data_IF_927093603727
#
_entry.id   IF_927093603727
#
_cell.length_a   1.000
_cell.length_b   1.000
_cell.length_c   1.000
_cell.angle_alpha   90.00
_cell.angle_beta   90.00
_cell.angle_gamma   90.00
#
_symmetry.space_group_name_H-M   'P 1'
#
loop_
_entity.id
_entity.type
_entity.pdbx_description
1 polymer ?
#
# COMPACT_ATOMS: atom_id res chain seq x y z
N UNK A 1 16.33 -3.00 -14.64
CA UNK A 1 15.81 -4.69 -14.32
C UNK A 1 14.54 -4.46 -14.06
N UNK A 2 13.61 -5.68 -14.27
CA UNK A 2 12.20 -6.00 -14.16
C UNK A 2 11.62 -4.18 -14.35
N UNK A 3 11.88 -4.51 -15.54
CA UNK A 3 11.24 -3.31 -16.69
C UNK A 3 11.25 -1.88 -15.79
N UNK A 4 11.83 -1.26 -14.39
CA UNK A 4 11.92 -0.46 -13.83
C UNK A 4 12.94 0.13 -14.44
N UNK A 5 12.52 1.53 -14.34
CA UNK A 5 13.30 2.77 -14.48
C UNK A 5 14.79 3.19 -13.93
N UNK A 6 15.44 2.29 -13.21
CA UNK A 6 16.48 2.71 -11.98
C UNK A 6 17.21 3.96 -12.70
N UNK A 7 17.47 4.60 -14.06
CA UNK A 7 18.27 5.65 -14.20
C UNK A 7 17.53 6.54 -13.68
N UNK A 8 16.11 6.93 -14.05
CA UNK A 8 15.20 7.87 -13.24
C UNK A 8 15.41 8.35 -11.29
N UNK A 9 14.70 6.99 -11.59
CA UNK A 9 15.29 6.76 -9.46
C UNK A 9 16.25 7.32 -8.86
N UNK A 10 17.45 7.35 -10.06
CA UNK A 10 18.78 7.82 -9.60
C UNK A 10 19.30 8.92 -9.93
N UNK A 11 18.34 9.26 -10.66
CA UNK A 11 18.80 10.91 -11.44
C UNK A 11 17.97 11.61 -10.05
N UNK A 12 16.34 10.92 -9.58
CA UNK A 12 15.94 11.86 -9.03
C UNK A 12 16.47 11.83 -7.19
N UNK A 13 17.30 11.19 -7.02
CA UNK A 13 17.99 10.61 -5.69
C UNK A 13 19.31 11.65 -5.58
N UNK A 14 20.07 12.14 -7.07
CA UNK A 14 20.83 12.76 -6.82
C UNK A 14 20.57 14.51 -6.71
N UNK A 15 19.27 14.52 -7.51
CA UNK A 15 18.36 15.89 -7.64
C UNK A 15 18.18 16.10 -5.88
N UNK A 16 17.63 15.36 -5.43
CA UNK A 16 17.21 15.39 -4.12
C UNK A 16 18.75 15.60 -2.69
N UNK A 17 19.63 14.48 -3.22
CA UNK A 17 20.94 14.74 -2.58
C UNK A 17 21.39 16.67 -2.36
N UNK A 18 21.61 16.96 -3.60
CA UNK A 18 21.94 18.45 -4.09
C UNK A 18 20.92 19.27 -3.44
N UNK A 19 19.65 18.77 -3.17
CA UNK A 19 18.50 20.22 -2.84
C UNK A 19 17.33 19.00 -2.23
N UNK A 20 17.68 18.86 -0.33
CA UNK A 20 16.64 18.17 -0.21
C UNK A 20 14.91 18.58 0.09
N UNK A 21 15.04 19.94 -0.26
CA UNK A 21 13.68 20.76 -0.51
C UNK A 21 12.84 19.95 -1.40
N UNK A 22 13.39 19.71 -2.56
CA UNK A 22 12.43 19.24 -3.58
C UNK A 22 12.39 17.76 -3.34
N UNK A 23 12.88 17.10 -2.57
CA UNK A 23 11.95 15.76 -2.17
C UNK A 23 10.79 15.52 -1.24
N UNK A 24 9.96 16.83 -1.32
CA UNK A 24 8.93 17.13 0.01
C UNK A 24 7.83 17.59 -1.53
N UNK A 25 7.00 16.47 -1.31
CA UNK A 25 5.74 16.24 -2.46
C UNK A 25 4.73 16.31 -1.92
N UNK A 26 3.81 17.20 -2.39
CA UNK A 26 2.01 17.42 -1.78
C UNK A 26 1.76 16.31 -2.78
N UNK A 27 0.91 15.26 -2.20
CA UNK A 27 0.03 14.66 -2.49
C UNK A 27 -1.58 14.96 -2.48
N UNK A 28 -2.68 14.65 -3.50
CA UNK A 28 -3.98 15.04 -3.04
C UNK A 28 -5.00 13.94 -3.66
N UNK A 29 -6.02 14.10 -3.28
CA UNK A 29 -7.29 13.63 -4.12
C UNK A 29 -8.12 14.52 -3.14
N UNK A 30 -9.65 14.40 -4.08
CA UNK A 30 -10.74 15.25 -3.70
C UNK A 30 -11.60 14.32 -4.01
N UNK A 31 -13.02 14.10 -3.68
CA UNK A 31 -13.75 13.17 -3.51
C UNK A 31 -15.58 14.45 -3.58
N UNK A 32 -16.25 13.61 -4.54
CA UNK A 32 -17.66 14.29 -4.77
C UNK A 32 -18.51 13.40 -4.35
N UNK A 33 -19.35 13.40 -3.00
CA UNK A 33 -20.53 13.15 -2.70
C UNK A 33 -21.62 12.07 -3.80
N UNK A 34 -21.88 11.20 -4.35
CA UNK A 34 -22.88 11.29 -5.13
C UNK A 34 -24.26 10.77 -4.03
N UNK A 35 -24.43 9.59 -3.70
CA UNK A 35 -25.42 9.09 -2.94
C UNK A 35 -25.32 8.43 -1.42
N UNK A 36 -26.38 8.16 -0.65
CA UNK A 36 -25.89 7.00 0.37
C UNK A 36 -24.59 7.03 0.99
N UNK A 37 -23.56 6.14 0.70
CA UNK A 37 -21.97 5.96 0.79
C UNK A 37 -21.73 5.64 0.31
N UNK A 38 -22.27 5.97 -1.29
CA UNK A 38 -21.35 6.32 -2.08
C UNK A 38 -20.73 7.23 -2.97
N UNK A 39 -19.65 7.46 -3.25
CA UNK A 39 -18.63 8.64 -3.47
C UNK A 39 -17.90 8.38 -4.56
N UNK A 40 -17.42 9.06 -5.22
CA UNK A 40 -16.33 8.91 -6.43
C UNK A 40 -14.88 10.03 -6.26
N UNK A 41 -14.07 9.66 -5.60
CA UNK A 41 -12.90 9.60 -5.83
C UNK A 41 -11.60 9.78 -7.02
N UNK A 42 -11.34 11.40 -6.82
CA UNK A 42 -10.59 11.88 -7.93
C UNK A 42 -9.23 11.61 -7.69
N UNK A 43 -8.23 11.38 -8.12
CA UNK A 43 -6.79 11.26 -8.41
C UNK A 43 -5.83 11.99 -9.50
N UNK A 44 -5.42 12.65 -9.24
CA UNK A 44 -5.11 13.56 -10.86
C UNK A 44 -6.10 13.36 -11.94
N UNK A 45 -5.77 12.68 -12.83
CA UNK A 45 -6.02 12.92 -13.86
C UNK A 45 -6.68 11.66 -14.61
N UNK A 46 -6.45 10.43 -13.31
CA UNK A 46 -7.44 9.10 -13.74
C UNK A 46 -8.68 9.23 -13.75
N UNK A 47 -9.24 8.23 -13.91
CA UNK A 47 -10.95 7.90 -14.04
C UNK A 47 -10.87 8.02 -12.69
N UNK A 48 -12.19 8.45 -12.21
CA UNK A 48 -12.66 8.18 -10.72
C UNK A 48 -12.85 6.62 -10.18
N UNK A 49 -12.50 6.57 -8.87
CA UNK A 49 -12.76 5.29 -7.85
C UNK A 49 -13.39 5.24 -7.71
N UNK A 50 -14.62 4.46 -7.47
CA UNK A 50 -15.71 4.39 -7.01
C UNK A 50 -15.69 3.78 -5.79
N UNK A 51 -16.24 4.59 -4.74
CA UNK A 51 -16.09 3.94 -3.21
C UNK A 51 -17.60 4.06 -2.59
N UNK A 52 -17.79 2.82 -1.52
CA UNK A 52 -19.03 2.37 -1.69
C UNK A 52 -19.20 0.94 -0.46
N UNK A 53 -20.05 1.25 0.21
CA UNK A 53 -19.65 0.10 1.30
C UNK A 53 -21.18 -0.99 0.79
N UNK A 54 -20.90 -1.90 1.90
CA UNK A 54 -21.42 -3.00 1.80
C UNK A 54 -22.75 -2.95 2.03
N UNK A 55 -23.66 -3.61 1.82
CA UNK A 55 -24.91 -3.37 2.38
C UNK A 55 -25.16 -3.54 3.55
N UNK A 56 -24.96 -4.44 4.76
CA UNK A 56 -24.50 -4.98 5.74
C UNK A 56 -24.29 -3.35 6.98
N UNK A 57 -23.61 -2.54 5.70
CA UNK A 57 -22.68 -1.06 6.46
C UNK A 57 -23.97 0.20 5.99
N UNK A 58 -24.93 -0.63 5.10
CA UNK A 58 -25.80 0.46 4.42
C UNK A 58 -25.55 1.22 3.00
N UNK A 59 -24.56 0.96 2.72
CA UNK A 59 -24.30 1.06 1.63
C UNK A 59 -24.88 0.01 0.16
N UNK A 60 -24.45 -0.08 -1.19
CA UNK A 60 -25.07 -0.52 -2.40
C UNK A 60 -24.21 -1.75 -2.77
N UNK A 61 -22.79 -1.75 -1.87
CA UNK A 61 -22.03 -2.60 -3.01
C UNK A 61 -21.43 -2.43 -4.33
N UNK A 62 -21.24 -0.95 -4.61
CA UNK A 62 -20.78 -0.51 -5.92
C UNK A 62 -19.22 -0.49 -6.21
N UNK A 63 -18.43 -0.25 -5.04
CA UNK A 63 -17.00 -0.35 -5.16
C UNK A 63 -16.72 -0.71 -4.03
N UNK A 64 -15.66 -1.43 -3.74
CA UNK A 64 -14.64 -1.17 -2.32
C UNK A 64 -14.84 -0.25 -1.39
N UNK A 65 -14.76 -0.40 -0.56
CA UNK A 65 -15.15 0.34 0.76
C UNK A 65 -13.71 1.40 1.08
N UNK A 66 -13.49 2.01 2.23
CA UNK A 66 -12.33 2.75 2.33
C UNK A 66 -11.47 1.70 2.62
N UNK A 67 -11.67 0.67 3.56
CA UNK A 67 -10.77 -0.30 4.77
C UNK A 67 -9.90 -0.78 3.52
N UNK A 68 -10.88 -1.77 2.53
CA UNK A 68 -10.28 -2.45 1.24
C UNK A 68 -9.56 -1.18 0.64
N UNK A 69 -9.39 0.04 0.50
CA UNK A 69 -8.82 0.65 -0.19
C UNK A 69 -7.26 1.01 0.36
N UNK A 70 -7.58 1.25 1.76
CA UNK A 70 -6.35 1.38 2.67
C UNK A 70 -5.54 -0.09 3.00
N UNK A 71 -6.00 -0.92 2.23
CA UNK A 71 -5.10 -2.25 2.44
C UNK A 71 -4.74 -2.55 0.94
N UNK A 72 -5.36 -1.89 0.01
CA UNK A 72 -4.83 -2.06 -1.61
C UNK A 72 -3.65 -1.10 -1.42
N UNK A 73 -4.22 0.13 -1.13
CA UNK A 73 -2.56 1.28 -0.82
C UNK A 73 -1.51 0.59 -0.56
N UNK A 74 -1.50 -0.36 0.77
CA UNK A 74 -0.59 -0.66 1.69
C UNK A 74 0.23 -1.90 1.25
N UNK A 75 -0.50 -2.78 0.64
CA UNK A 75 0.10 -3.48 -0.38
C UNK A 75 0.53 -3.26 -1.60
N UNK A 76 0.05 -2.60 -2.13
CA UNK A 76 0.75 -1.83 -3.64
C UNK A 76 1.96 -1.00 -3.19
N UNK A 77 1.89 -0.29 -1.92
CA UNK A 77 3.42 0.49 -1.18
C UNK A 77 4.16 -0.33 -1.11
N UNK A 78 3.82 -1.62 -0.38
CA UNK A 78 4.72 -2.35 -0.12
C UNK A 78 5.62 -3.43 -1.81
N UNK A 79 4.94 -3.97 -2.29
CA UNK A 79 5.28 -4.58 -3.52
C UNK A 79 6.11 -3.56 -4.27
N UNK A 80 6.03 -2.38 -4.80
CA UNK A 80 6.56 -1.57 -5.29
C UNK A 80 7.66 -1.19 -4.56
N UNK A 81 7.95 -1.41 -3.12
CA UNK A 81 9.00 -0.63 -3.09
C UNK A 81 10.09 -2.20 -3.06
N UNK A 82 9.64 -3.57 -2.55
CA UNK A 82 10.29 -4.47 -2.94
C UNK A 82 10.97 -4.89 -3.94
N UNK A 83 10.10 -4.32 -5.46
CA UNK A 83 10.55 -4.61 -6.68
C UNK A 83 11.55 -3.84 -7.55
N UNK A 84 11.39 -2.67 -6.48
CA UNK A 84 12.73 -1.33 -6.91
C UNK A 84 13.49 -1.92 -6.14
N UNK A 85 13.84 -2.23 -5.08
CA UNK A 85 14.67 -2.88 -4.15
C UNK A 85 15.50 -4.43 -4.97
N UNK A 86 14.87 -5.00 -5.66
CA UNK A 86 15.06 -6.24 -5.74
C UNK A 86 16.21 -5.92 -6.87
N UNK A 87 15.42 -4.75 -7.89
CA UNK A 87 16.24 -4.75 -8.64
C UNK A 87 17.32 -3.68 -9.04
N UNK A 88 17.24 -2.86 -7.96
CA UNK A 88 18.97 -2.60 -7.66
C UNK A 88 19.86 -3.36 -7.20
N UNK A 89 19.37 -4.59 -5.97
CA UNK A 89 20.31 -5.36 -5.91
C UNK A 89 20.69 -6.63 -7.10
N UNK A 90 19.94 -6.25 -8.11
CA UNK A 90 20.01 -6.96 -9.25
C UNK A 90 19.87 -8.59 -9.48
N UNK A 91 18.10 -8.62 -8.51
CA UNK A 91 17.43 -10.08 -8.39
C UNK A 91 16.73 -9.53 -9.50
N UNK A 92 16.22 -10.56 -10.25
CA UNK A 92 15.26 -10.63 -12.06
C UNK A 92 14.34 -11.44 -11.13
N UNK A 93 13.34 -10.71 -10.83
CA UNK A 93 11.97 -11.21 -10.33
C UNK A 93 11.46 -12.05 -11.52
N UNK A 94 10.87 -12.89 -12.07
CA UNK A 94 9.90 -13.75 -12.44
C UNK A 94 8.45 -13.40 -11.76
N UNK A 95 7.82 -13.79 -11.18
CA UNK A 95 6.36 -13.22 -10.56
C UNK A 95 6.33 -12.78 -9.15
N UNK A 96 5.65 -11.54 -8.57
CA UNK A 96 5.37 -11.29 -7.22
C UNK A 96 4.11 -11.62 -7.22
N UNK A 97 3.57 -12.34 -5.99
CA UNK A 97 2.24 -12.52 -5.46
C UNK A 97 2.11 -11.27 -4.07
N UNK A 98 1.65 -10.76 -3.69
CA UNK A 98 1.69 -10.30 -2.32
C UNK A 98 -0.30 -10.27 -1.58
N UNK A 99 -0.39 -10.98 -0.38
CA UNK A 99 -1.73 -10.63 0.04
C UNK A 99 -1.66 -9.88 1.00
N UNK A 100 -2.71 -9.24 1.40
CA UNK A 100 -2.62 -8.09 2.60
C UNK A 100 -4.11 -8.81 3.35
N UNK A 101 -4.21 -8.78 4.85
CA UNK A 101 -5.22 -9.38 5.33
C UNK A 101 -5.43 -8.14 6.58
N UNK A 102 -5.92 -8.10 7.33
CA UNK A 102 -6.57 -7.43 8.70
C UNK A 102 -7.56 -7.11 9.14
N UNK A 103 -7.87 -7.30 10.08
CA UNK A 103 -8.92 -7.09 11.31
C UNK A 103 -9.50 -5.68 11.32
N UNK A 104 -10.99 -5.74 11.20
CA UNK A 104 -11.29 -4.36 11.83
C UNK A 104 -12.23 -4.42 12.83
N UNK A 105 -12.71 -4.49 13.99
CA UNK A 105 -13.46 -4.24 14.82
C UNK A 105 -14.88 -3.64 15.04
N UNK A 106 -15.38 -3.84 14.18
CA UNK A 106 -17.13 -3.19 13.75
C UNK A 106 -17.12 -3.03 14.79
N UNK A 107 -18.03 -3.53 16.15
CA UNK A 107 -18.14 -2.98 17.05
C UNK A 107 -17.92 -1.99 18.12
N UNK A 108 -16.18 -1.59 17.59
CA UNK A 108 -15.55 -0.75 18.05
C UNK A 108 -16.15 0.99 16.90
N UNK A 109 -16.05 0.43 15.88
CA UNK A 109 -16.57 1.43 15.09
C UNK A 109 -17.42 1.93 15.11
N UNK A 110 -18.25 1.36 15.25
CA UNK A 110 -19.74 1.81 15.76
C UNK A 110 -20.15 2.05 16.79
N UNK A 111 -19.07 2.44 18.25
CA UNK A 111 -19.03 2.86 19.04
C UNK A 111 -20.25 2.17 20.11
N UNK A 112 -20.11 0.89 19.92
CA UNK A 112 -20.89 -0.49 20.70
C UNK A 112 -19.93 -0.50 21.66
N UNK A 113 -18.50 -0.61 21.56
CA UNK A 113 -17.16 -1.23 22.26
C UNK A 113 -16.42 -0.40 22.52
N UNK A 114 -15.61 0.17 23.46
CA UNK A 114 -14.52 0.95 24.02
C UNK A 114 -13.05 -0.50 22.71
N UNK A 115 -12.23 0.32 22.38
CA UNK A 115 -10.81 -0.53 21.85
C UNK A 115 -10.23 0.46 20.81
N UNK A 116 -9.39 -0.62 19.90
CA UNK A 116 -8.81 0.36 18.72
C UNK A 116 -9.45 -0.09 17.19
N UNK A 117 -9.47 1.83 16.93
CA UNK A 117 -10.17 1.66 16.21
C UNK A 117 -9.87 1.76 14.96
N UNK A 118 -8.99 1.39 14.32
CA UNK A 118 -8.24 1.38 12.88
C UNK A 118 -7.63 -0.03 12.78
N UNK A 119 -7.48 -0.68 11.52
CA UNK A 119 -6.57 -2.36 11.33
C UNK A 119 -6.14 -2.63 12.61
N UNK A 120 -6.28 -3.51 12.73
CA UNK A 120 -5.61 -4.40 13.40
C UNK A 120 -5.17 -5.77 13.07
N UNK A 121 -3.83 -6.80 13.70
CA UNK A 121 -3.39 -7.80 13.20
C UNK A 121 -3.13 -7.69 11.47
N UNK A 122 -2.44 -7.01 11.16
CA UNK A 122 -2.76 -6.79 9.56
C UNK A 122 -0.64 -8.05 9.07
N UNK A 123 -1.11 -8.44 8.50
CA UNK A 123 -0.01 -9.60 7.94
C UNK A 123 -0.26 -9.43 6.64
N UNK A 124 1.39 -9.34 5.85
CA UNK A 124 1.69 -9.08 4.56
C UNK A 124 2.04 -10.72 4.52
N UNK A 125 1.42 -11.32 3.39
CA UNK A 125 2.51 -12.43 2.84
C UNK A 125 2.45 -12.76 1.35
N UNK A 126 4.08 -12.32 0.89
CA UNK A 126 4.94 -12.50 0.02
C UNK A 126 5.38 -13.51 -0.59
N UNK A 127 5.04 -13.99 -2.14
CA UNK A 127 5.11 -15.21 -2.51
C UNK A 127 6.25 -14.83 -4.26
N UNK A 128 6.93 -14.73 -4.13
CA UNK A 128 8.25 -14.02 -5.16
C UNK A 128 8.58 -15.22 -5.71
N UNK A 129 8.46 -15.72 -7.27
CA UNK A 129 9.69 -16.70 -8.37
C UNK A 129 10.73 -15.18 -8.46
N UNK A 130 11.84 -16.17 -8.23
CA UNK A 130 13.50 -15.94 -8.66
C UNK A 130 14.23 -16.69 -8.11
N UNK A 131 15.20 -16.84 -9.14
CA UNK A 131 16.53 -17.44 -8.81
C UNK A 131 17.74 -17.06 -7.77
N UNK A 132 16.95 -15.96 -7.51
CA UNK A 132 18.07 -15.37 -5.70
C UNK A 132 17.42 -16.49 -4.39
N UNK A 133 18.61 -16.33 -3.66
CA UNK A 133 18.50 -17.02 -2.43
C UNK A 133 17.72 -16.79 -1.31
N UNK A 134 16.80 -17.56 -0.52
CA UNK A 134 15.02 -17.12 0.27
C UNK A 134 16.23 -16.07 1.03
N UNK A 135 16.91 -16.33 1.83
CA UNK A 135 17.76 -15.22 2.38
C UNK A 135 17.94 -13.53 1.92
N UNK A 136 18.14 -13.43 0.82
CA UNK A 136 18.47 -12.26 -0.28
C UNK A 136 16.60 -11.75 -0.07
N UNK A 137 16.33 -12.56 -0.86
CA UNK A 137 14.67 -12.06 -0.57
C UNK A 137 14.28 -11.54 0.67
N UNK A 138 14.06 -12.03 1.90
CA UNK A 138 13.50 -11.90 3.09
C UNK A 138 14.33 -10.49 3.51
N UNK A 139 15.76 -10.39 3.14
CA UNK A 139 16.39 -8.98 3.21
C UNK A 139 15.80 -8.02 2.68
N UNK A 140 15.14 -8.11 1.10
CA UNK A 140 14.85 -7.00 0.52
C UNK A 140 13.34 -6.95 1.53
N UNK A 141 12.54 -7.76 1.40
CA UNK A 141 10.97 -7.61 1.81
C UNK A 141 11.14 -7.19 3.19
N UNK A 142 12.16 -7.28 4.06
CA UNK A 142 12.21 -6.68 5.18
C UNK A 142 12.88 -5.34 5.18
N UNK A 143 13.31 -5.11 4.57
CA UNK A 143 13.74 -3.47 3.57
C UNK A 143 12.40 -2.97 3.11
N UNK A 144 11.92 -3.33 2.25
CA UNK A 144 11.02 -3.23 1.81
C UNK A 144 9.20 -2.59 2.88
N UNK A 145 9.34 -3.61 3.42
CA UNK A 145 8.50 -3.38 4.50
C UNK A 145 9.27 -1.81 5.75
N UNK A 146 10.04 -2.12 6.28
CA UNK A 146 10.37 -0.93 6.98
C UNK A 146 10.29 0.61 6.50
N UNK A 147 10.73 0.37 4.87
CA UNK A 147 10.74 2.28 4.54
C UNK A 147 9.74 2.58 3.63
N UNK A 148 8.53 1.44 3.38
CA UNK A 148 7.18 1.55 2.57
C UNK A 148 6.29 2.58 3.44
N UNK A 149 6.24 4.06 2.81
CA UNK A 149 5.39 4.89 3.42
C UNK A 149 4.23 4.77 3.86
N UNK A 150 2.95 4.28 2.97
CA UNK A 150 1.96 4.21 3.19
C UNK A 150 1.64 3.10 4.54
N UNK A 151 2.77 1.92 4.72
CA UNK A 151 3.00 1.13 6.04
C UNK A 151 2.98 1.87 7.10
N UNK A 152 4.56 2.68 7.09
CA UNK A 152 4.97 3.68 8.34
C UNK A 152 3.26 4.56 8.55
N UNK A 153 2.99 4.58 7.52
CA UNK A 153 1.15 5.56 8.16
C UNK A 153 0.15 4.94 8.91
N UNK A 154 0.38 3.05 8.88
CA UNK A 154 -0.36 2.83 9.87
C UNK A 154 -0.02 2.76 10.80
N UNK A 155 -0.96 2.68 12.03
CA UNK A 155 -0.71 2.85 13.46
C UNK A 155 -0.15 1.53 14.33
N UNK A 156 -0.14 0.45 13.77
CA UNK A 156 -0.13 -0.85 14.33
C UNK A 156 1.18 -1.65 13.50
N UNK A 157 1.38 -2.64 14.29
CA UNK A 157 2.71 -3.70 13.52
C UNK A 157 2.51 -4.61 12.78
N UNK A 158 2.90 -4.98 11.34
CA UNK A 158 2.76 -5.74 10.41
C UNK A 158 3.30 -7.03 10.64
N UNK A 159 2.55 -7.91 10.69
CA UNK A 159 3.74 -9.66 10.58
C UNK A 159 3.89 -9.18 8.65
N UNK A 160 4.98 -9.67 8.77
CA UNK A 160 5.67 -9.92 7.02
C UNK A 160 5.86 -11.92 7.13
N UNK A 161 5.39 -12.35 5.99
CA UNK A 161 5.31 -14.28 5.93
C UNK A 161 5.80 -14.09 4.54
N UNK A 162 6.97 -14.70 4.45
CA UNK A 162 7.56 -14.78 3.22
C UNK A 162 8.01 -16.79 2.70
#
# INVERSE_FOLDING_TARGET
>A
MNNIALDAVKQITNTIKENPSVGIKKWTAHLNWEDGTKNNVFIREFSPIIIDEPAQLGGTDKGANPVEYLLAGAVSCFAITFEVFASQEGVKLEKVDVDIEADLNVAVFLGIKEGERGIINPTIKLNAVTSAQIEKVKEIANLALSVSPVLNSLNTKIELVI
#
